data_IF_513587528711
#
_entry.id   IF_513587528711
#
_cell.length_a   1.000
_cell.length_b   1.000
_cell.length_c   1.000
_cell.angle_alpha   90.00
_cell.angle_beta   90.00
_cell.angle_gamma   90.00
#
_symmetry.space_group_name_H-M   'P 1'
#
loop_
_entity.id
_entity.type
_entity.pdbx_description
1 polymer ?
#
# COMPACT_ATOMS: atom_id res chain seq x y z
N UNK A 1 17.75 -11.47 -13.82
CA UNK A 1 17.06 -9.41 -13.43
C UNK A 1 17.00 -9.87 -12.15
N UNK A 2 17.30 -8.55 -11.41
CA UNK A 2 17.44 -8.47 -9.90
C UNK A 2 15.47 -8.03 -9.55
N UNK A 3 14.97 -8.63 -8.39
CA UNK A 3 13.92 -8.23 -8.40
C UNK A 3 13.59 -7.26 -7.22
N UNK A 4 12.80 -6.68 -7.15
CA UNK A 4 12.63 -6.01 -6.03
C UNK A 4 11.21 -5.54 -5.68
N UNK A 5 10.42 -5.19 -4.12
CA UNK A 5 9.47 -4.69 -3.98
C UNK A 5 9.39 -3.46 -2.96
N UNK A 6 8.79 -2.37 -3.67
CA UNK A 6 8.74 -1.07 -3.19
C UNK A 6 7.03 -1.46 -2.39
N UNK A 7 7.07 -1.15 -1.22
CA UNK A 7 5.70 -1.49 -0.54
C UNK A 7 5.69 -0.19 0.31
N UNK A 8 3.97 -0.10 0.37
CA UNK A 8 3.88 0.89 1.65
C UNK A 8 2.70 0.18 2.46
N UNK A 9 2.70 -0.97 3.30
CA UNK A 9 1.61 -1.30 3.54
C UNK A 9 1.69 -1.29 5.40
N UNK A 10 0.98 -0.57 5.79
CA UNK A 10 0.99 0.12 7.52
C UNK A 10 0.10 -1.07 8.30
N UNK A 11 -0.72 -2.15 7.80
CA UNK A 11 -1.21 -3.17 8.58
C UNK A 11 -1.37 -4.10 8.05
N UNK A 12 0.11 -4.69 6.81
CA UNK A 12 0.15 -5.56 6.76
C UNK A 12 -0.74 -6.38 5.29
N UNK A 13 -1.35 -5.94 4.91
CA UNK A 13 -2.71 -6.57 3.78
C UNK A 13 -1.82 -6.07 2.26
N UNK A 14 -1.33 -4.94 2.44
CA UNK A 14 -0.60 -5.13 1.23
C UNK A 14 0.55 -5.66 0.94
N UNK A 15 1.48 -6.01 2.15
CA UNK A 15 2.74 -7.01 1.96
C UNK A 15 2.13 -8.43 1.69
N UNK A 16 1.01 -8.54 2.86
CA UNK A 16 0.26 -10.22 1.89
C UNK A 16 0.25 -10.38 0.64
N UNK A 17 -0.59 -9.08 -0.10
CA UNK A 17 -0.70 -9.48 -1.98
C UNK A 17 0.91 -9.45 -2.25
N UNK A 18 1.31 -8.65 -1.99
CA UNK A 18 3.23 -8.42 -2.74
C UNK A 18 3.40 -9.75 -2.39
N UNK A 19 3.26 -10.58 -1.55
CA UNK A 19 4.52 -11.70 -1.13
C UNK A 19 3.63 -12.49 -1.99
N UNK A 20 2.01 -12.88 -2.01
CA UNK A 20 2.22 -14.00 -2.94
C UNK A 20 1.90 -13.42 -4.71
N UNK A 21 2.13 -12.39 -5.02
CA UNK A 21 2.35 -11.70 -5.79
C UNK A 21 4.23 -12.25 -6.29
N UNK A 22 5.07 -12.17 -5.40
CA UNK A 22 6.25 -12.36 -5.69
C UNK A 22 7.06 -13.88 -5.52
N UNK A 23 6.49 -14.51 -5.00
CA UNK A 23 6.40 -16.00 -4.26
C UNK A 23 6.99 -16.92 -4.84
N UNK A 24 6.83 -16.94 -6.67
CA UNK A 24 7.77 -17.28 -7.17
C UNK A 24 8.67 -16.33 -7.99
N UNK A 25 9.04 -15.07 -7.48
CA UNK A 25 10.19 -14.72 -8.05
C UNK A 25 11.46 -14.86 -7.03
N UNK A 26 12.70 -14.72 -8.44
CA UNK A 26 14.17 -15.22 -7.33
C UNK A 26 14.50 -13.72 -6.42
N UNK A 27 14.83 -13.80 -5.51
CA UNK A 27 15.53 -12.90 -4.79
C UNK A 27 14.93 -11.50 -4.48
N UNK A 28 13.76 -11.46 -4.01
CA UNK A 28 13.01 -10.38 -3.99
C UNK A 28 13.43 -9.38 -2.53
N UNK A 29 14.35 -8.01 -3.34
CA UNK A 29 14.37 -7.03 -2.41
C UNK A 29 13.50 -6.09 -1.71
N UNK A 30 13.24 -6.12 -0.16
CA UNK A 30 12.16 -5.10 -0.09
C UNK A 30 12.74 -3.60 0.13
N UNK A 31 11.89 -2.48 -0.07
CA UNK A 31 12.02 -1.63 0.13
C UNK A 31 10.82 -0.84 0.54
N UNK A 32 11.15 -0.71 2.16
CA UNK A 32 9.76 -0.47 2.84
C UNK A 32 9.46 1.16 2.78
N UNK A 33 8.57 1.85 2.30
CA UNK A 33 7.76 2.96 2.10
C UNK A 33 7.49 3.39 3.84
N UNK A 34 6.88 2.82 4.58
CA UNK A 34 6.94 2.92 5.85
C UNK A 34 8.02 3.86 6.99
N UNK A 35 9.16 3.48 6.33
CA UNK A 35 10.13 3.75 7.36
C UNK A 35 10.51 4.94 7.60
N UNK A 36 10.61 5.40 8.67
CA UNK A 36 11.03 7.02 8.82
C UNK A 36 12.73 7.27 9.11
N UNK A 37 13.46 6.29 8.48
CA UNK A 37 15.05 6.51 9.14
C UNK A 37 15.35 6.24 7.53
N UNK A 38 14.96 5.79 6.38
CA UNK A 38 15.28 5.45 5.08
C UNK A 38 15.33 6.81 3.93
N UNK A 39 16.79 6.86 3.65
CA UNK A 39 16.66 7.89 2.59
C UNK A 39 16.47 6.76 0.87
N UNK A 40 15.65 7.89 0.41
CA UNK A 40 15.06 6.76 -0.48
C UNK A 40 15.33 8.01 -1.84
N UNK A 41 15.78 8.50 -1.33
CA UNK A 41 16.86 9.26 -2.72
C UNK A 41 17.92 8.43 -3.03
N UNK A 42 18.64 7.73 -1.79
CA UNK A 42 19.97 6.97 -2.02
C UNK A 42 19.32 5.78 -2.74
N UNK A 43 18.19 5.84 -3.33
CA UNK A 43 18.26 3.89 -4.12
C UNK A 43 18.41 4.21 -5.86
N UNK A 44 19.06 3.64 -6.47
CA UNK A 44 19.12 3.58 -7.63
C UNK A 44 18.72 1.64 -8.24
N UNK A 45 17.60 1.55 -8.92
CA UNK A 45 17.59 0.60 -8.97
C UNK A 45 18.21 0.26 -10.57
N UNK A 46 18.82 -0.90 -10.82
CA UNK A 46 19.36 -0.83 -11.78
C UNK A 46 18.71 -1.36 -12.84
N UNK A 47 18.86 -1.20 -14.33
CA UNK A 47 18.16 -1.28 -15.60
C UNK A 47 18.25 -2.40 -15.31
N UNK A 48 16.94 -3.11 -16.12
CA UNK A 48 16.64 -4.63 -16.58
C UNK A 48 15.90 -5.26 -15.44
N UNK A 49 15.93 -4.80 -14.29
CA UNK A 49 15.39 -5.09 -13.08
C UNK A 49 14.03 -5.37 -13.04
N UNK A 50 13.21 -6.05 -12.57
CA UNK A 50 11.76 -5.92 -12.46
C UNK A 50 11.28 -5.63 -10.96
N UNK A 51 10.42 -4.66 -10.64
CA UNK A 51 9.87 -4.07 -9.71
C UNK A 51 8.48 -3.78 -9.40
N UNK A 52 8.09 -4.55 -8.36
CA UNK A 52 6.41 -4.47 -7.85
C UNK A 52 6.12 -3.32 -6.97
N UNK A 53 5.71 -2.19 -7.37
CA UNK A 53 5.46 -1.24 -5.95
C UNK A 53 3.80 -1.73 -5.96
N UNK A 54 3.74 -1.90 -4.38
CA UNK A 54 2.22 -2.09 -3.83
C UNK A 54 1.63 -0.93 -2.68
N UNK A 55 0.94 -0.60 -2.72
CA UNK A 55 -0.15 0.76 -2.29
C UNK A 55 -1.20 0.42 -1.73
N UNK A 56 -2.24 0.58 -0.41
CA UNK A 56 -2.97 0.55 -0.69
C UNK A 56 -4.09 1.71 -1.15
N UNK A 57 -5.39 1.69 -1.70
CA UNK A 57 -6.31 3.02 -1.61
C UNK A 57 -6.82 3.54 -0.57
N UNK A 58 -6.31 5.04 0.24
CA UNK A 58 -7.14 6.02 1.23
C UNK A 58 -7.92 6.52 0.31
N UNK A 59 -9.38 6.43 0.64
CA UNK A 59 -10.86 6.98 -0.02
C UNK A 59 -10.64 7.21 -1.66
N UNK A 60 -10.21 6.03 -2.50
CA UNK A 60 -9.75 5.84 -4.02
C UNK A 60 -8.56 6.61 -4.53
N UNK A 61 -7.56 6.93 -3.58
CA UNK A 61 -6.04 7.93 -4.25
C UNK A 61 -4.74 7.03 -3.26
N UNK A 62 -4.33 6.92 -3.78
CA UNK A 62 -2.85 6.24 -3.08
C UNK A 62 -2.33 7.22 -1.96
N UNK A 63 -1.62 6.97 -0.97
CA UNK A 63 -1.32 7.55 0.34
C UNK A 63 -0.27 8.09 -0.18
N UNK A 64 -0.25 9.96 0.07
CA UNK A 64 0.83 10.66 -0.42
C UNK A 64 1.73 10.61 -0.35
N UNK A 65 1.81 10.29 1.13
CA UNK A 65 3.14 9.83 2.26
C UNK A 65 3.99 8.94 1.27
N UNK A 66 3.29 7.58 0.51
CA UNK A 66 3.80 6.57 -0.05
C UNK A 66 4.33 6.97 -1.65
N UNK A 67 3.77 8.33 -2.46
CA UNK A 67 4.20 8.52 -3.38
C UNK A 67 5.35 9.42 -3.31
N UNK A 68 5.62 10.31 -2.73
CA UNK A 68 6.26 11.48 -2.40
C UNK A 68 7.87 10.79 -1.89
N UNK A 69 7.52 9.38 -1.06
CA UNK A 69 8.87 8.66 -0.99
C UNK A 69 8.95 7.60 -2.43
N UNK A 70 8.10 7.00 -2.75
CA UNK A 70 8.59 6.28 -4.03
C UNK A 70 8.97 7.34 -5.29
N UNK A 71 8.43 8.45 -5.19
CA UNK A 71 8.72 9.86 -6.69
C UNK A 71 10.38 9.49 -6.72
N UNK A 72 11.20 9.27 -5.30
CA UNK A 72 12.73 9.89 -4.75
C UNK A 72 13.59 8.74 -5.41
N UNK A 73 12.99 7.82 -5.34
CA UNK A 73 13.32 6.48 -5.98
C UNK A 73 14.09 6.49 -7.45
N UNK A 74 15.28 6.32 -8.28
CA UNK A 74 15.67 6.54 -9.16
C UNK A 74 15.03 5.28 -10.21
N UNK A 75 14.21 5.19 -10.76
CA UNK A 75 13.80 4.08 -11.77
C UNK A 75 14.54 3.33 -12.78
N UNK A 76 15.67 4.11 -13.39
CA UNK A 76 16.94 4.05 -14.12
C UNK A 76 16.00 3.30 -15.31
N UNK A 77 14.66 3.13 -15.75
CA UNK A 77 14.17 2.69 -16.52
C UNK A 77 13.84 0.94 -16.44
N UNK A 78 13.98 0.48 -14.77
CA UNK A 78 13.49 -1.16 -14.59
C UNK A 78 12.29 -1.04 -14.96
N UNK A 79 11.99 -2.49 -14.95
CA UNK A 79 10.46 -2.82 -15.58
C UNK A 79 9.73 -2.53 -14.17
N UNK A 80 8.72 -2.03 -14.46
CA UNK A 80 7.62 -1.33 -12.92
C UNK A 80 6.37 -2.49 -13.65
N UNK A 81 5.78 -2.95 -12.20
CA UNK A 81 4.51 -3.62 -12.07
C UNK A 81 3.85 -3.07 -10.85
N UNK A 82 2.27 -2.13 -11.22
CA UNK A 82 2.01 -1.65 -10.08
C UNK A 82 0.89 -2.41 -9.40
N UNK A 83 0.43 -2.26 -8.36
CA UNK A 83 -0.84 -3.10 -7.46
C UNK A 83 -1.31 -2.12 -6.50
N UNK A 84 -2.83 -1.82 -6.68
CA UNK A 84 -2.81 -1.16 -6.05
C UNK A 84 -4.21 -2.33 -4.85
N UNK A 85 -4.26 -1.78 -3.83
CA UNK A 85 -5.21 -2.93 -3.03
C UNK A 85 -5.99 -2.12 -2.71
N UNK A 86 -7.08 -2.30 -3.02
CA UNK A 86 -8.44 -1.25 -3.19
C UNK A 86 -8.63 0.17 -3.59
N UNK A 87 -9.49 -0.03 -4.79
CA UNK A 87 -10.06 1.24 -5.33
C UNK A 87 -9.03 1.27 -6.67
N UNK A 88 -9.35 3.01 -7.02
CA UNK A 88 -8.87 3.56 -8.30
C UNK A 88 -7.48 3.76 -8.22
N UNK A 89 -6.54 3.28 -7.92
CA UNK A 89 -5.01 4.29 -7.41
C UNK A 89 -3.93 4.24 -8.83
N UNK A 90 -4.16 3.58 -9.23
CA UNK A 90 -3.03 2.88 -9.89
C UNK A 90 -2.57 3.74 -11.02
N UNK A 91 -3.78 4.52 -11.94
CA UNK A 91 -3.10 6.02 -12.85
C UNK A 91 -2.50 6.65 -11.70
N UNK A 92 -2.71 7.02 -10.82
CA UNK A 92 -1.91 8.06 -9.74
C UNK A 92 0.00 7.06 -9.64
N UNK A 93 -0.11 5.73 -9.49
CA UNK A 93 1.22 5.40 -9.42
C UNK A 93 1.65 5.39 -10.33
N UNK A 94 0.93 5.50 -11.20
CA UNK A 94 1.42 5.31 -13.65
C UNK A 94 2.60 6.55 -13.04
N UNK A 95 1.29 7.81 -13.13
CA UNK A 95 2.30 8.78 -13.28
C UNK A 95 3.19 9.34 -12.23
N UNK A 96 3.40 8.92 -11.11
CA UNK A 96 4.34 8.62 -10.11
C UNK A 96 5.63 7.61 -10.15
N UNK A 97 5.14 6.19 -11.20
CA UNK A 97 6.17 5.63 -11.42
C UNK A 97 7.05 6.13 -13.03
N UNK A 98 6.31 6.66 -13.69
CA UNK A 98 6.84 7.48 -14.73
C UNK A 98 7.84 8.27 -14.95
N UNK A 99 7.72 9.27 -14.07
CA UNK A 99 8.25 10.24 -13.38
C UNK A 99 9.41 10.10 -12.63
N UNK A 100 9.54 9.52 -11.92
CA UNK A 100 11.03 8.38 -11.14
C UNK A 100 11.21 7.81 -12.18
N UNK A 101 11.07 7.71 -14.06
CA UNK A 101 11.96 6.67 -14.24
C UNK A 101 11.74 5.26 -14.38
N UNK A 102 10.67 4.74 -14.25
CA UNK A 102 10.45 3.35 -14.01
C UNK A 102 9.44 3.04 -15.75
N UNK A 103 9.08 2.11 -16.34
CA UNK A 103 8.75 1.53 -17.08
C UNK A 103 7.72 0.72 -16.89
N UNK A 104 6.32 1.39 -16.71
CA UNK A 104 5.54 0.29 -16.03
C UNK A 104 4.78 -0.97 -17.33
N UNK A 105 4.94 -1.56 -17.14
CA UNK A 105 4.38 -2.96 -18.19
C UNK A 105 3.27 -4.42 -17.56
N UNK A 106 2.89 -3.61 -16.03
CA UNK A 106 1.88 -4.49 -15.91
C UNK A 106 1.09 -3.74 -14.43
N UNK A 107 0.04 -3.56 -14.49
CA UNK A 107 -0.59 -3.61 -13.13
C UNK A 107 -1.71 -4.49 -12.86
N UNK A 108 -1.82 -4.42 -11.16
CA UNK A 108 -2.81 -5.48 -10.58
C UNK A 108 -3.43 -4.22 -9.74
N UNK A 109 -5.36 -5.13 -9.75
CA UNK A 109 -6.03 -4.35 -8.24
C UNK A 109 -6.24 -5.64 -7.26
N UNK A 110 -5.87 -5.08 -6.56
CA UNK A 110 -5.94 -6.43 -5.94
C UNK A 110 -6.95 -6.38 -4.64
N UNK A 111 -7.36 -7.29 -3.64
CA UNK A 111 -8.27 -7.38 -2.49
C UNK A 111 -7.43 -7.95 -1.42
N UNK A 112 -7.73 -6.99 -0.59
CA UNK A 112 -7.29 -7.39 1.00
C UNK A 112 -8.00 -6.72 1.77
N UNK A 113 -8.34 -7.86 3.17
CA UNK A 113 -9.10 -6.92 4.55
C UNK A 113 -8.95 -5.44 4.86
N UNK A 114 -9.85 -4.85 4.68
CA UNK A 114 -10.02 -3.18 5.00
C UNK A 114 -9.34 -2.92 6.23
N UNK A 115 -8.86 -1.90 6.48
CA UNK A 115 -8.04 -1.90 7.66
C UNK A 115 -8.90 -1.09 8.90
N UNK A 116 -9.83 -0.93 8.99
CA UNK A 116 -10.80 0.05 9.79
C UNK A 116 -12.16 -0.88 9.99
N UNK A 117 -12.69 -0.90 9.10
CA UNK A 117 -13.83 -2.14 8.77
C UNK A 117 -13.69 -3.62 8.46
N UNK A 118 -12.86 -4.46 9.55
CA UNK A 118 -12.35 -6.01 9.25
C UNK A 118 -13.71 -6.56 8.69
N UNK A 119 -14.69 -6.53 8.82
CA UNK A 119 -16.31 -7.47 7.83
C UNK A 119 -15.90 -7.40 6.33
N UNK A 120 -15.20 -6.50 6.06
CA UNK A 120 -14.87 -6.05 4.72
C UNK A 120 -13.96 -6.66 4.35
N UNK A 121 -13.93 -7.65 3.11
CA UNK A 121 -13.06 -8.59 2.59
C UNK A 121 -12.23 -9.54 4.03
N UNK A 122 -12.84 -9.93 4.64
CA UNK A 122 -12.66 -10.00 6.34
C UNK A 122 -11.74 -11.96 5.48
N UNK A 123 -10.80 -11.80 6.29
CA UNK A 123 -9.51 -12.71 5.79
C UNK A 123 -9.20 -12.69 4.67
N UNK A 124 -9.05 -11.85 3.52
CA UNK A 124 -8.52 -11.49 2.16
C UNK A 124 -6.89 -11.24 2.40
N UNK A 125 -5.96 -11.31 1.64
CA UNK A 125 -6.09 -12.49 0.63
C UNK A 125 -5.94 -13.92 1.39
N UNK A 126 -6.99 -14.51 0.81
CA UNK A 126 -7.02 -16.28 1.29
C UNK A 126 -6.52 -17.18 0.30
N UNK A 127 -6.74 -17.99 0.74
CA UNK A 127 -5.54 -19.48 -0.28
C UNK A 127 -5.82 -19.03 -1.56
N UNK A 128 -7.34 -18.99 -2.33
CA UNK A 128 -7.61 -18.93 -3.80
C UNK A 128 -6.92 -17.23 -3.98
N UNK A 129 -7.17 -16.12 -2.99
CA UNK A 129 -6.81 -15.39 -3.79
C UNK A 129 -5.06 -15.01 -3.71
N UNK A 130 -4.34 -15.72 -2.84
CA UNK A 130 -2.85 -16.28 -2.78
C UNK A 130 -2.39 -17.07 -4.21
N UNK A 131 -3.22 -18.03 -4.74
CA UNK A 131 -2.95 -18.88 -5.74
C UNK A 131 -3.22 -18.15 -7.07
N UNK A 132 -4.45 -16.85 -7.28
CA UNK A 132 -4.43 -16.39 -8.37
C UNK A 132 -3.18 -15.34 -8.66
N UNK A 133 -3.30 -14.67 -7.15
CA UNK A 133 -2.12 -13.65 -6.94
C UNK A 133 -0.72 -14.33 -7.77
N UNK A 134 -0.38 -15.52 -7.36
CA UNK A 134 0.97 -16.30 -7.71
C UNK A 134 0.99 -16.52 -9.46
N UNK A 135 0.05 -16.56 -9.75
CA UNK A 135 -0.48 -16.88 -11.20
C UNK A 135 -0.31 -15.40 -11.85
N UNK A 136 -0.69 -14.65 -11.19
CA UNK A 136 -0.20 -13.19 -11.96
C UNK A 136 1.26 -12.96 -11.99
N UNK A 137 1.66 -13.17 -10.83
CA UNK A 137 3.16 -13.16 -10.33
C UNK A 137 3.79 -13.73 -11.63
N UNK A 138 3.31 -14.78 -12.11
CA UNK A 138 4.25 -15.26 -12.85
C UNK A 138 3.90 -15.09 -14.57
N UNK A 139 2.82 -14.61 -15.08
CA UNK A 139 2.39 -13.99 -16.24
C UNK A 139 3.45 -12.94 -15.88
N UNK A 140 3.32 -11.94 -15.36
CA UNK A 140 4.28 -10.83 -15.15
C UNK A 140 5.50 -11.72 -15.53
N UNK A 141 6.47 -12.13 -14.59
CA UNK A 141 7.42 -12.67 -14.76
C UNK A 141 7.97 -12.81 -16.21
N UNK A 142 6.95 -13.61 -16.97
CA UNK A 142 7.47 -13.94 -18.34
C UNK A 142 7.28 -13.22 -19.09
N UNK A 143 6.47 -11.81 -18.82
CA UNK A 143 6.38 -10.60 -20.07
C UNK A 143 7.70 -10.34 -19.47
N UNK A 144 8.15 -9.94 -18.69
CA UNK A 144 9.38 -9.31 -18.43
C UNK A 144 10.45 -9.99 -18.78
N UNK A 145 10.27 -11.58 -18.70
CA UNK A 145 11.57 -11.80 -19.19
C UNK A 145 11.71 -11.78 -20.97
N UNK A 146 10.23 -12.10 -21.86
CA UNK A 146 10.50 -11.89 -23.26
C UNK A 146 10.91 -10.02 -23.80
N UNK A 147 11.00 -9.36 -22.92
CA UNK A 147 11.28 -8.26 -23.13
C UNK A 147 10.01 -7.05 -23.69
N UNK A 148 8.54 -7.50 -23.46
CA UNK A 148 8.08 -7.18 -23.99
C UNK A 148 7.28 -5.28 -22.91
N UNK A 149 7.68 -4.57 -23.74
CA UNK A 149 7.64 -3.31 -22.97
C UNK A 149 6.27 -2.31 -23.19
N UNK A 150 4.95 -3.72 -23.64
CA UNK A 150 3.72 -3.12 -23.81
C UNK A 150 2.79 -2.24 -22.44
N UNK A 151 2.52 -1.11 -22.80
CA UNK A 151 2.06 -0.50 -21.43
C UNK A 151 0.35 -1.07 -21.38
N UNK A 152 0.31 -1.43 -20.13
CA UNK A 152 -1.58 -1.97 -19.84
C UNK A 152 -2.41 -0.79 -20.04
N UNK A 153 -3.76 -1.24 -20.35
CA UNK A 153 -4.53 -0.46 -20.15
C UNK A 153 -4.85 -0.06 -18.94
N UNK A 154 -4.28 1.19 -17.99
CA UNK A 154 -4.23 0.78 -16.65
C UNK A 154 -5.75 2.06 -16.54
N UNK A 155 -6.81 0.91 -15.25
CA UNK A 155 -8.05 1.59 -15.27
C UNK A 155 -7.65 2.57 -14.40
N UNK A 156 -8.51 3.95 -14.39
CA UNK A 156 -8.47 4.95 -13.68
C UNK A 156 -9.24 6.42 -14.29
N UNK A 157 -9.39 7.81 -13.23
CA UNK A 157 -9.84 8.80 -14.20
C UNK A 157 -8.57 10.08 -13.56
N UNK A 158 -8.20 10.77 -14.24
CA UNK A 158 -7.43 11.84 -14.02
C UNK A 158 -8.52 13.30 -13.87
N UNK A 159 -8.68 14.21 -13.75
CA UNK A 159 -7.57 14.54 -12.01
C UNK A 159 -7.83 13.58 -11.07
N UNK A 160 -6.85 13.58 -10.45
CA UNK A 160 -7.13 12.45 -9.26
C UNK A 160 -8.01 13.54 -8.05
N UNK A 161 -8.85 12.34 -7.07
CA UNK A 161 -9.88 12.95 -5.92
C UNK A 161 -8.62 13.65 -4.87
N UNK A 162 -9.04 14.32 -4.40
CA UNK A 162 -8.30 14.82 -3.16
C UNK A 162 -8.40 14.03 -1.91
N UNK A 163 -7.44 13.04 -1.71
CA UNK A 163 -6.97 12.59 -0.45
C UNK A 163 -7.93 13.37 0.91
N UNK A 164 -9.27 12.52 1.40
CA UNK A 164 -9.50 12.91 2.95
C UNK A 164 -8.80 12.19 3.88
N UNK A 165 -8.06 12.65 4.58
CA UNK A 165 -7.55 12.14 5.69
C UNK A 165 -8.41 13.04 6.75
N UNK A 166 -8.99 12.20 7.83
CA UNK A 166 -9.93 12.74 8.88
C UNK A 166 -10.35 11.58 10.13
N UNK A 167 -9.27 10.05 10.10
CA UNK A 167 -9.50 9.50 10.81
C UNK A 167 -8.59 8.90 11.80
N UNK A 168 -9.09 10.04 12.78
CA UNK A 168 -7.01 9.95 13.53
C UNK A 168 -7.71 8.66 14.94
N UNK A 169 -6.57 7.63 14.77
CA UNK A 169 -6.69 7.73 16.51
C UNK A 169 -6.54 7.73 17.50
N UNK A 170 -7.17 7.26 18.20
CA UNK A 170 -6.78 7.89 20.12
C UNK A 170 -6.27 6.86 20.82
N UNK A 171 -5.63 6.98 22.12
CA UNK A 171 -5.00 6.05 23.01
C UNK A 171 -6.22 6.30 23.73
N UNK A 172 -6.33 5.48 24.63
CA UNK A 172 -7.49 5.22 26.02
C UNK A 172 -6.74 4.95 27.23
N UNK A 173 -7.06 5.06 28.38
CA UNK A 173 -6.02 4.44 29.28
C UNK A 173 -5.74 3.71 29.53
N UNK A 174 -6.01 2.47 28.89
CA UNK A 174 -5.17 1.01 28.80
C UNK A 174 -3.54 1.25 28.03
N UNK A 175 -3.31 2.55 27.77
CA UNK A 175 -2.16 2.87 27.24
C UNK A 175 -0.43 3.27 27.91
N UNK A 176 0.03 2.15 28.03
CA UNK A 176 1.44 1.96 28.89
C UNK A 176 2.25 2.88 28.64
N UNK A 177 1.88 3.56 27.57
CA UNK A 177 3.08 4.77 27.27
C UNK A 177 4.50 4.27 26.37
N UNK A 178 4.21 2.73 25.96
CA UNK A 178 5.48 2.23 25.39
C UNK A 178 6.35 2.55 24.14
N UNK A 179 6.06 4.04 23.29
CA UNK A 179 6.08 4.69 22.45
C UNK A 179 6.58 3.94 21.21
N UNK A 180 5.53 2.61 21.07
CA UNK A 180 5.99 1.73 19.57
C UNK A 180 5.31 2.63 18.36
N UNK A 181 4.18 3.05 19.15
CA UNK A 181 3.27 3.26 17.69
C UNK A 181 3.71 4.46 17.79
N UNK A 182 4.64 5.33 18.29
CA UNK A 182 5.22 6.76 17.96
C UNK A 182 6.47 6.49 16.97
N UNK A 183 7.28 5.24 17.30
CA UNK A 183 8.35 4.93 16.58
C UNK A 183 7.90 4.38 15.38
N UNK A 184 6.99 3.62 15.08
CA UNK A 184 6.44 3.25 13.76
C UNK A 184 5.64 3.87 12.75
N UNK A 185 5.32 5.15 13.23
CA UNK A 185 4.06 6.40 12.73
C UNK A 185 5.17 6.56 11.38
N UNK A 186 4.50 5.51 10.20
CA UNK A 186 5.40 6.21 8.92
C UNK A 186 5.20 7.76 9.03
N UNK A 187 4.05 8.81 9.16
CA UNK A 187 3.76 10.55 9.31
C UNK A 187 4.02 11.06 10.33
N UNK A 188 5.31 10.31 11.29
CA UNK A 188 5.59 10.86 12.66
C UNK A 188 4.43 11.76 13.13
N UNK A 189 2.99 11.06 13.38
CA UNK A 189 2.12 12.14 14.11
C UNK A 189 2.12 11.49 15.61
N UNK A 190 2.93 10.58 16.07
CA UNK A 190 2.44 10.96 17.34
C UNK A 190 3.46 11.15 18.41
N UNK A 191 3.45 11.47 19.37
CA UNK A 191 4.60 12.15 19.72
C UNK A 191 5.40 11.56 20.71
N UNK A 192 6.79 10.94 20.66
CA UNK A 192 7.43 10.17 21.20
C UNK A 192 7.54 10.17 22.90
N UNK A 193 7.30 11.78 23.51
CA UNK A 193 7.35 11.67 24.81
C UNK A 193 6.10 11.35 25.32
N UNK A 194 4.50 11.24 24.88
CA UNK A 194 3.29 10.96 24.80
C UNK A 194 2.92 10.13 24.03
N UNK A 195 2.67 9.06 24.00
CA UNK A 195 1.68 8.14 22.52
C UNK A 195 0.61 8.46 22.62
N UNK A 196 -0.43 9.04 24.04
CA UNK A 196 -1.38 9.55 23.67
C UNK A 196 -1.94 10.68 22.67
N UNK A 197 -1.27 11.53 22.67
CA UNK A 197 -0.77 12.52 21.95
C UNK A 197 -0.63 12.15 20.38
N UNK A 198 -1.70 12.66 19.66
CA UNK A 198 -1.30 12.45 18.04
C UNK A 198 -1.77 14.13 17.55
N UNK A 199 -0.88 14.45 16.75
CA UNK A 199 -0.87 15.48 15.64
C UNK A 199 -1.90 15.40 14.42
N UNK A 200 -3.30 15.80 14.33
CA UNK A 200 -3.89 15.65 13.55
C UNK A 200 -3.59 15.82 12.11
N UNK A 201 -2.77 16.88 12.16
CA UNK A 201 -2.35 17.34 10.83
C UNK A 201 -1.51 16.95 9.72
N UNK A 202 -0.60 15.99 11.02
CA UNK A 202 0.03 14.93 10.36
C UNK A 202 -0.33 13.61 10.05
N UNK A 203 -1.64 13.58 10.89
CA UNK A 203 -2.22 11.64 10.49
C UNK A 203 -2.58 11.49 9.16
N UNK A 204 -2.14 10.45 8.66
CA UNK A 204 -2.74 10.31 7.06
C UNK A 204 -3.74 8.74 7.43
N UNK A 205 -4.39 8.71 8.75
CA UNK A 205 -5.61 7.58 9.11
C UNK A 205 -5.01 5.95 7.97
N UNK A 206 -3.64 5.67 8.49
CA UNK A 206 -3.26 4.39 8.33
C UNK A 206 -3.34 3.33 9.04
N UNK A 207 -3.73 3.75 10.07
CA UNK A 207 -3.99 2.46 11.14
C UNK A 207 -3.05 1.70 11.83
N UNK A 208 -1.81 2.01 11.29
CA UNK A 208 -0.82 0.94 12.17
C UNK A 208 -0.36 1.38 13.76
N UNK A 209 -0.91 2.47 13.87
CA UNK A 209 -0.78 2.46 15.44
C UNK A 209 -1.46 1.66 16.27
N UNK A 210 -2.83 1.26 15.57
CA UNK A 210 -4.09 0.34 16.02
C UNK A 210 -3.32 -0.97 15.80
N UNK A 211 -3.09 -1.48 14.73
CA UNK A 211 -3.10 -2.66 14.52
C UNK A 211 -1.52 -3.02 15.18
N UNK A 212 -0.56 -2.63 15.47
CA UNK A 212 0.84 -2.80 16.39
C UNK A 212 1.09 -2.62 17.54
N UNK A 213 -0.57 -1.65 18.38
CA UNK A 213 -0.89 -1.84 19.83
C UNK A 213 -0.80 -2.87 20.34
N UNK A 214 0.16 -3.25 21.73
CA UNK A 214 0.72 -4.80 22.15
C UNK A 214 -0.83 -4.74 23.03
N UNK A 215 -1.42 -3.47 23.38
CA UNK A 215 -2.08 -3.57 24.74
C UNK A 215 -3.49 -3.29 24.17
N UNK A 216 -3.68 -2.96 22.55
CA UNK A 216 -4.99 -2.50 22.02
C UNK A 216 -5.64 -1.22 22.23
N UNK A 217 -4.84 -0.33 22.81
CA UNK A 217 -5.16 0.66 23.83
C UNK A 217 -5.75 1.95 22.66
N UNK A 218 -5.14 1.22 21.26
CA UNK A 218 -5.56 2.63 20.07
C UNK A 218 -6.76 2.31 19.33
N UNK A 219 -7.45 3.26 19.01
CA UNK A 219 -8.47 2.50 18.12
C UNK A 219 -9.07 3.81 17.16
N UNK A 220 -10.27 3.69 16.39
CA UNK A 220 -10.98 4.72 16.28
C UNK A 220 -11.93 4.75 16.98
N UNK A 221 -12.90 6.03 17.58
CA UNK A 221 -14.28 6.02 18.15
C UNK A 221 -15.28 5.18 17.26
N UNK A 222 -16.14 4.45 17.87
CA UNK A 222 -16.96 3.85 17.27
C UNK A 222 -18.33 4.27 16.55
N UNK A 223 -18.62 5.49 16.94
CA UNK A 223 -19.36 6.44 15.74
C UNK A 223 -18.63 6.88 14.76
N UNK A 224 -17.41 7.15 14.79
CA UNK A 224 -16.73 7.20 13.55
C UNK A 224 -16.70 5.93 12.49
N UNK A 225 -16.37 4.92 13.05
CA UNK A 225 -16.18 3.56 12.34
C UNK A 225 -17.56 3.44 11.69
N UNK A 226 -18.92 3.35 12.56
CA UNK A 226 -20.02 3.00 11.99
C UNK A 226 -20.59 4.18 10.73
N UNK A 227 -20.23 5.52 10.69
CA UNK A 227 -20.36 6.62 9.89
C UNK A 227 -19.62 5.55 8.88
N UNK A 228 -18.26 5.24 8.23
CA UNK A 228 -17.57 4.85 7.29
C UNK A 228 -17.87 4.04 6.84
N UNK A 229 -18.05 2.84 7.59
CA UNK A 229 -18.79 1.02 7.44
C UNK A 229 -20.29 1.53 6.70
N UNK A 230 -21.04 2.78 7.01
CA UNK A 230 -22.22 3.20 6.32
C UNK A 230 -21.98 3.74 4.85
N UNK A 231 -21.01 4.83 4.61
CA UNK A 231 -20.80 5.37 3.78
C UNK A 231 -19.84 4.37 2.65
N UNK A 232 -19.41 3.77 2.98
CA UNK A 232 -18.41 3.01 1.69
C UNK A 232 -19.23 1.14 1.61
N UNK A 233 -20.45 1.05 2.37
CA UNK A 233 -21.03 -0.16 2.49
C UNK A 233 -21.38 -0.41 0.77
N UNK A 234 -22.33 0.10 0.06
CA UNK A 234 -22.42 0.23 -1.43
C UNK A 234 -20.90 -0.08 -1.77
N UNK A 235 -19.60 0.75 -2.03
CA UNK A 235 -18.84 0.29 -2.30
C UNK A 235 -17.80 -1.08 -2.38
N UNK A 236 -18.39 -1.67 -0.91
CA UNK A 236 -17.63 -2.97 -0.05
C UNK A 236 -18.55 -3.65 -0.04
N UNK A 237 -19.47 -3.96 -0.16
CA UNK A 237 -20.27 -5.17 -0.17
C UNK A 237 -20.32 -5.98 -1.15
N UNK A 238 -19.80 -5.87 -2.63
CA UNK A 238 -19.98 -6.38 -3.46
C UNK A 238 -18.17 -6.98 -3.58
N UNK A 239 -18.42 -8.35 -3.13
CA UNK A 239 -17.52 -9.11 -3.99
C UNK A 239 -16.56 -8.23 -5.08
N UNK A 240 -15.18 -8.22 -4.62
CA UNK A 240 -14.49 -7.87 -5.92
C UNK A 240 -13.33 -8.83 -5.84
N UNK A 241 -12.82 -9.44 -7.27
CA UNK A 241 -11.87 -9.97 -7.84
C UNK A 241 -10.70 -9.11 -7.86
N UNK A 242 -9.72 -10.18 -7.76
CA UNK A 242 -7.96 -9.90 -8.12
C UNK A 242 -8.42 -9.61 -9.66
N UNK A 243 -7.53 -8.22 -10.26
CA UNK A 243 -7.63 -7.90 -11.12
C UNK A 243 -6.28 -8.00 -12.44
N UNK A 244 -6.09 -8.64 -13.49
CA UNK A 244 -4.72 -8.24 -13.77
C UNK A 244 -4.53 -7.35 -15.37
N UNK A 245 -3.54 -6.68 -15.67
CA UNK A 245 -3.61 -5.67 -16.73
C UNK A 245 -1.95 -5.90 -16.79
N UNK A 246 -1.89 -6.26 -17.86
CA UNK A 246 -0.74 -6.89 -19.03
C UNK A 246 -0.90 -5.60 -20.54
#
# INVERSE_FOLDING_TARGET
MKCYQILFSPTGGTEKVAAAITQNWPEVQTIDLSSTSTDFASFFIESGSLVLVAMPSFGDVAPQLALDRFAQINGNRAKCVLVAVYGSTLVQMEDTANAAGFQVIAAISAVAEHSIIHEYAAGRPNAEDCKQLSAFGTKIFEKALSGSLAVPAIPGKRPYKKSSSGFVPSADSHCTNCGLCAEKCPAQAISKDNGKVTDKSKCISCMRCVSICPVHARSLNKVTVSVVASAIKKACSVQKSNELFL
#
